data_IF_661012470167
#
_entry.id   IF_661012470167
#
_cell.length_a   1.000
_cell.length_b   1.000
_cell.length_c   1.000
_cell.angle_alpha   90.00
_cell.angle_beta   90.00
_cell.angle_gamma   90.00
#
_symmetry.space_group_name_H-M   'P 1'
#
loop_
_entity.id
_entity.type
_entity.pdbx_description
1 polymer ?
#
# COMPACT_ATOMS: atom_id res chain seq x y z
N UNK A 1 -28.78 4.17 14.61
CA UNK A 1 -28.54 4.18 12.90
C UNK A 1 -29.45 5.12 11.88
N UNK A 2 -30.73 5.01 12.37
CA UNK A 2 -31.57 6.25 11.74
C UNK A 2 -31.08 8.13 11.62
N UNK A 3 -30.66 7.70 13.18
CA UNK A 3 -30.12 9.03 13.92
C UNK A 3 -29.16 9.80 12.48
N UNK A 4 -28.22 8.83 12.57
CA UNK A 4 -27.11 9.10 11.76
C UNK A 4 -27.45 9.62 10.27
N UNK A 5 -28.25 8.72 9.56
CA UNK A 5 -28.93 9.05 8.64
C UNK A 5 -29.70 10.39 8.47
N UNK A 6 -30.39 10.27 9.14
CA UNK A 6 -31.07 11.73 9.74
C UNK A 6 -30.39 12.84 9.89
N UNK A 7 -29.55 13.18 10.52
CA UNK A 7 -28.60 14.21 10.55
C UNK A 7 -27.43 14.12 9.45
N UNK A 8 -26.88 12.98 8.83
CA UNK A 8 -26.60 13.69 7.69
C UNK A 8 -27.50 14.07 6.46
N UNK A 9 -28.75 13.79 6.71
CA UNK A 9 -29.67 14.36 5.55
C UNK A 9 -30.43 15.70 5.81
N UNK A 10 -30.49 16.22 7.34
CA UNK A 10 -29.95 17.63 7.56
C UNK A 10 -28.94 18.44 6.79
N UNK A 11 -27.82 18.23 6.77
CA UNK A 11 -26.69 18.88 6.64
C UNK A 11 -26.73 18.74 4.92
N UNK A 12 -26.99 17.19 3.67
CA UNK A 12 -26.61 16.72 2.91
C UNK A 12 -28.09 16.56 2.93
N UNK A 13 -28.95 17.18 1.84
CA UNK A 13 -29.86 16.76 1.76
C UNK A 13 -30.23 15.36 0.12
N UNK A 14 -28.85 15.94 -0.04
CA UNK A 14 -28.63 15.22 -1.76
C UNK A 14 -27.75 13.64 -1.23
N UNK A 15 -27.41 13.40 0.07
CA UNK A 15 -26.74 12.32 0.30
C UNK A 15 -27.66 10.95 0.73
N UNK A 16 -26.96 10.59 -0.42
CA UNK A 16 -27.58 9.20 -0.27
C UNK A 16 -26.74 8.22 0.68
N UNK A 17 -27.81 7.95 1.58
CA UNK A 17 -27.89 6.63 2.73
C UNK A 17 -28.05 5.57 2.43
N UNK A 18 -27.31 4.78 2.19
CA UNK A 18 -27.16 3.16 2.66
C UNK A 18 -27.04 2.34 3.62
N UNK A 19 -27.49 1.50 4.15
CA UNK A 19 -27.53 0.57 5.31
C UNK A 19 -27.52 -0.87 5.09
N UNK A 20 -26.09 -1.62 5.22
CA UNK A 20 -26.66 -3.26 4.83
C UNK A 20 -25.97 -3.94 6.10
N UNK A 21 -26.50 -4.06 7.08
CA UNK A 21 -25.93 -4.98 8.31
C UNK A 21 -25.65 -3.62 9.14
N UNK A 22 -23.93 -4.26 9.21
CA UNK A 22 -22.77 -3.36 9.82
C UNK A 22 -22.16 -2.71 8.94
N UNK A 23 -22.53 -2.00 7.78
CA UNK A 23 -22.32 -1.33 7.19
C UNK A 23 -22.84 -0.03 6.29
N UNK A 24 -22.54 1.24 6.78
CA UNK A 24 -23.04 2.20 6.25
C UNK A 24 -22.53 3.12 5.21
N UNK A 25 -23.00 2.79 4.28
CA UNK A 25 -22.33 3.93 2.93
C UNK A 25 -23.29 5.24 2.51
N UNK A 26 -22.18 6.47 2.60
CA UNK A 26 -23.16 7.64 2.89
C UNK A 26 -22.09 8.07 1.54
N UNK A 27 -23.06 8.57 0.29
CA UNK A 27 -22.35 8.96 -1.12
C UNK A 27 -22.76 10.59 -0.44
N UNK A 28 -22.10 11.68 -0.91
CA UNK A 28 -22.43 12.71 -0.88
C UNK A 28 -21.52 13.57 -1.97
N UNK A 29 -22.26 14.53 -2.17
CA UNK A 29 -21.85 15.88 -3.10
C UNK A 29 -20.33 16.32 -2.31
N UNK A 30 -19.30 16.26 -3.41
CA UNK A 30 -18.18 16.92 -2.77
C UNK A 30 -17.94 17.83 -1.71
N UNK A 31 -19.15 19.20 -2.04
CA UNK A 31 -18.94 20.28 -1.47
C UNK A 31 -19.27 20.32 0.24
N UNK A 32 -20.38 19.21 0.24
CA UNK A 32 -20.41 18.41 1.92
C UNK A 32 -19.71 17.84 2.48
N UNK A 33 -18.62 16.88 1.93
CA UNK A 33 -18.29 15.60 2.31
C UNK A 33 -17.66 16.44 3.29
N UNK A 34 -17.01 17.56 4.06
CA UNK A 34 -16.04 17.53 4.83
C UNK A 34 -16.98 18.17 5.97
N UNK A 35 -18.54 18.76 5.93
CA UNK A 35 -19.36 18.38 6.76
C UNK A 35 -19.88 17.30 7.45
N UNK A 36 -19.88 16.54 6.46
CA UNK A 36 -20.72 14.94 6.72
C UNK A 36 -19.36 14.38 7.59
N UNK A 37 -18.36 14.54 7.03
CA UNK A 37 -17.01 13.91 8.31
C UNK A 37 -17.15 14.43 9.07
N UNK A 38 -17.17 15.91 9.44
CA UNK A 38 -16.90 16.42 10.76
C UNK A 38 -18.15 15.82 11.67
N UNK A 39 -19.81 15.85 11.20
CA UNK A 39 -21.12 14.77 11.60
C UNK A 39 -20.37 13.37 12.31
N UNK A 40 -19.95 12.48 11.35
CA UNK A 40 -19.42 11.33 11.54
C UNK A 40 -18.82 10.89 12.56
N UNK A 41 -17.42 12.01 12.24
CA UNK A 41 -16.67 11.85 13.69
C UNK A 41 -17.25 12.44 15.06
N UNK A 42 -18.17 13.04 15.23
CA UNK A 42 -19.11 13.82 16.25
C UNK A 42 -19.60 12.66 16.52
N UNK A 43 -20.41 11.89 15.81
CA UNK A 43 -20.91 10.46 16.53
C UNK A 43 -20.49 9.34 17.07
N UNK A 44 -19.05 8.98 16.41
CA UNK A 44 -18.52 8.59 17.48
C UNK A 44 -17.29 7.60 16.61
N UNK A 45 -17.25 7.50 15.01
CA UNK A 45 -16.07 7.21 13.90
C UNK A 45 -14.76 7.62 14.31
N UNK A 46 -13.74 7.45 15.09
CA UNK A 46 -12.68 8.36 15.18
C UNK A 46 -11.73 7.96 14.57
N UNK A 47 -11.37 6.91 13.77
CA UNK A 47 -10.26 6.41 12.88
C UNK A 47 -10.79 6.04 11.58
N UNK A 48 -9.84 6.13 10.25
CA UNK A 48 -9.41 5.68 9.02
C UNK A 48 -9.02 4.47 9.31
N UNK A 49 -10.20 3.33 8.63
CA UNK A 49 -9.62 1.96 7.85
C UNK A 49 -8.30 1.65 7.15
N UNK A 50 -9.32 3.03 5.75
CA UNK A 50 -8.82 2.81 4.76
C UNK A 50 -9.29 3.85 3.85
N UNK A 51 -8.63 4.23 2.65
CA UNK A 51 -9.10 5.07 1.77
C UNK A 51 -8.63 4.69 0.85
N UNK A 52 -9.93 4.80 -0.44
CA UNK A 52 -9.71 3.64 -1.73
C UNK A 52 -9.96 4.47 -2.70
N UNK A 53 -9.68 4.56 -3.88
CA UNK A 53 -10.56 5.12 -4.96
C UNK A 53 -10.32 3.98 -5.91
N UNK A 54 -11.86 4.43 -6.75
CA UNK A 54 -12.03 3.75 -7.76
C UNK A 54 -12.76 4.37 -9.11
N UNK A 55 -11.42 4.03 -10.37
CA UNK A 55 -11.56 4.64 -11.58
C UNK A 55 -12.71 4.19 -12.58
N UNK A 56 -14.30 4.88 -12.86
CA UNK A 56 -14.92 4.55 -13.51
C UNK A 56 -14.71 5.05 -15.13
N UNK A 57 -14.16 4.50 -16.21
CA UNK A 57 -13.89 5.03 -17.13
C UNK A 57 -15.22 5.42 -18.35
N UNK A 58 -16.19 4.25 -18.14
CA UNK A 58 -17.51 4.25 -18.87
C UNK A 58 -18.37 5.54 -18.36
N UNK A 59 -18.42 6.47 -17.18
CA UNK A 59 -19.33 7.63 -16.48
C UNK A 59 -18.10 8.75 -16.60
N UNK A 60 -17.13 8.70 -17.06
CA UNK A 60 -15.68 9.57 -16.69
C UNK A 60 -15.42 9.89 -15.37
N UNK A 61 -15.87 9.08 -14.23
CA UNK A 61 -16.10 10.01 -13.42
C UNK A 61 -15.07 8.74 -12.41
N UNK A 62 -14.36 9.35 -11.26
CA UNK A 62 -14.10 8.50 -9.89
C UNK A 62 -14.81 8.80 -8.97
N UNK A 63 -14.56 7.95 -8.29
CA UNK A 63 -15.07 7.86 -6.78
C UNK A 63 -14.15 7.45 -5.78
N UNK A 64 -14.25 8.72 -4.55
CA UNK A 64 -13.21 8.47 -3.06
C UNK A 64 -14.26 7.96 -2.07
N UNK A 65 -13.39 6.89 -1.28
CA UNK A 65 -14.27 6.16 -0.79
C UNK A 65 -13.31 6.29 0.79
N UNK A 66 -13.76 6.55 1.93
CA UNK A 66 -13.38 6.54 3.54
C UNK A 66 -13.61 5.71 4.10
N UNK A 67 -12.77 4.78 4.73
CA UNK A 67 -13.69 3.25 5.50
C UNK A 67 -12.99 4.05 7.02
N UNK A 68 -14.41 4.59 7.81
CA UNK A 68 -14.18 4.79 8.76
C UNK A 68 -15.02 3.88 10.16
N UNK A 69 -13.88 3.76 11.10
CA UNK A 69 -14.19 2.61 11.92
C UNK A 69 -14.50 3.38 13.42
N UNK A 70 -14.79 3.18 14.36
CA UNK A 70 -14.60 3.22 15.91
C UNK A 70 -14.31 2.20 16.74
N UNK A 71 -13.38 2.70 17.99
CA UNK A 71 -12.82 2.29 19.26
C UNK A 71 -14.11 1.89 20.11
N UNK A 72 -15.58 2.94 19.88
CA UNK A 72 -16.87 2.90 20.86
C UNK A 72 -17.17 1.65 21.01
N UNK A 73 -17.44 1.21 22.27
CA UNK A 73 -17.96 -0.57 22.08
C UNK A 73 -19.19 -0.71 21.64
N UNK A 74 -20.16 0.45 21.52
CA UNK A 74 -21.46 0.15 20.78
C UNK A 74 -21.43 0.62 19.38
N UNK A 75 -20.46 0.96 18.63
CA UNK A 75 -20.03 1.41 17.56
C UNK A 75 -18.64 0.24 16.46
N UNK A 76 -17.69 -0.24 17.32
CA UNK A 76 -16.66 -0.96 17.05
C UNK A 76 -16.82 -2.21 15.86
N UNK A 77 -18.13 -2.84 15.87
CA UNK A 77 -18.83 -3.46 15.12
C UNK A 77 -19.34 -3.32 13.32
N UNK A 78 -18.94 -1.70 13.49
CA UNK A 78 -20.21 -0.74 12.12
C UNK A 78 -18.74 -0.01 11.69
N UNK A 79 -18.83 -0.26 10.02
CA UNK A 79 -18.12 0.64 9.53
C UNK A 79 -18.74 1.81 8.66
N UNK A 80 -18.28 3.17 8.55
CA UNK A 80 -19.14 4.21 7.61
C UNK A 80 -18.46 4.02 6.52
N UNK A 81 -18.61 4.08 5.44
CA UNK A 81 -18.48 4.03 4.51
C UNK A 81 -18.79 5.41 3.61
N UNK A 82 -18.02 6.53 3.90
CA UNK A 82 -18.30 8.18 3.66
C UNK A 82 -17.47 8.23 1.89
N UNK A 83 -18.12 9.15 0.98
CA UNK A 83 -17.74 9.33 -0.07
C UNK A 83 -18.14 10.05 -1.12
N UNK A 84 -17.54 9.97 -2.36
CA UNK A 84 -18.11 10.96 -3.31
C UNK A 84 -17.61 10.51 -4.65
N UNK A 85 -18.41 10.77 -5.67
CA UNK A 85 -18.05 11.16 -6.98
C UNK A 85 -17.46 12.19 -7.64
N UNK A 86 -16.16 12.32 -8.11
CA UNK A 86 -15.53 13.27 -8.73
C UNK A 86 -15.05 12.98 -9.85
N UNK A 87 -14.79 14.12 -10.95
CA UNK A 87 -15.03 14.12 -12.83
C UNK A 87 -13.37 13.40 -12.70
N UNK A 88 -13.39 12.49 -13.63
CA UNK A 88 -11.70 11.91 -14.01
C UNK A 88 -10.45 12.42 -14.70
N UNK A 89 -11.32 13.88 -15.59
CA UNK A 89 -10.03 14.32 -16.32
C UNK A 89 -9.42 15.30 -15.46
N UNK A 90 -10.08 16.01 -14.40
CA UNK A 90 -9.91 16.75 -13.39
C UNK A 90 -9.97 16.58 -12.17
N UNK A 91 -9.67 15.02 -11.40
CA UNK A 91 -9.73 14.60 -10.02
C UNK A 91 -9.54 15.29 -8.98
N UNK A 92 -10.36 16.21 -8.21
CA UNK A 92 -9.63 17.04 -6.97
C UNK A 92 -10.99 17.00 -5.94
N UNK A 93 -10.25 16.79 -4.88
CA UNK A 93 -11.11 16.03 -3.59
C UNK A 93 -10.46 16.78 -2.49
N UNK A 94 -11.69 17.14 -1.40
CA UNK A 94 -11.04 17.78 -0.27
C UNK A 94 -10.62 16.94 0.70
N UNK A 95 -9.20 16.96 1.39
CA UNK A 95 -8.97 16.51 1.99
C UNK A 95 -8.95 16.03 3.96
N UNK A 96 -9.47 15.00 3.96
CA UNK A 96 -10.09 14.78 5.24
C UNK A 96 -9.02 14.74 6.87
N UNK A 97 -7.62 15.12 6.10
CA UNK A 97 -6.76 14.39 7.61
C UNK A 97 -7.17 15.86 8.57
N UNK A 98 -7.36 17.20 8.90
CA UNK A 98 -7.91 17.49 9.86
C UNK A 98 -8.95 17.01 10.45
N UNK A 99 -9.71 16.03 9.88
CA UNK A 99 -10.85 15.36 10.13
C UNK A 99 -10.03 13.72 11.11
N UNK A 100 -9.68 13.23 10.34
CA UNK A 100 -9.06 12.11 10.57
C UNK A 100 -7.44 11.77 10.32
N UNK A 101 -6.08 11.97 11.00
CA UNK A 101 -5.18 11.78 11.00
C UNK A 101 -4.42 10.60 10.05
N UNK A 102 -5.05 9.54 10.50
CA UNK A 102 -4.90 8.37 9.42
C UNK A 102 -5.28 8.24 7.90
N UNK A 103 -5.96 9.24 7.48
CA UNK A 103 -6.05 9.58 5.77
C UNK A 103 -4.76 9.90 5.39
N UNK A 104 -3.51 10.20 5.64
CA UNK A 104 -2.03 10.94 5.59
C UNK A 104 -1.82 9.98 4.75
N UNK A 105 -1.51 9.06 4.58
CA UNK A 105 -0.74 8.69 3.80
C UNK A 105 -2.10 7.98 2.62
N UNK A 106 -2.72 7.26 2.69
CA UNK A 106 -3.82 7.07 2.15
C UNK A 106 -4.23 7.57 1.27
N UNK A 107 -4.63 9.33 1.39
CA UNK A 107 -4.72 10.27 0.54
C UNK A 107 -3.58 10.32 -0.57
N UNK A 108 -1.90 10.66 -0.29
CA UNK A 108 -0.69 10.13 -0.83
C UNK A 108 -0.71 9.23 -1.88
N UNK A 109 -1.32 8.16 -1.23
CA UNK A 109 -1.22 6.88 -2.40
C UNK A 109 -2.46 7.03 -3.32
N UNK A 110 -3.57 7.85 -3.36
CA UNK A 110 -4.84 7.99 -4.01
C UNK A 110 -4.62 8.85 -4.91
N UNK A 111 -3.19 9.43 -4.51
CA UNK A 111 -3.07 10.96 -5.40
C UNK A 111 -1.47 10.24 -6.39
N UNK A 112 -0.89 9.19 -5.87
CA UNK A 112 -0.01 8.77 -6.84
C UNK A 112 -0.49 7.95 -7.88
N UNK A 113 -1.63 7.06 -7.36
CA UNK A 113 -1.73 5.90 -8.09
C UNK A 113 -3.18 5.83 -8.83
N UNK A 114 -4.11 7.21 -8.53
CA UNK A 114 -4.74 7.42 -9.64
C UNK A 114 -4.45 8.84 -10.30
N UNK A 115 -4.01 9.59 -9.27
CA UNK A 115 -3.77 11.13 -9.82
C UNK A 115 -5.23 12.31 -9.05
N UNK A 116 -5.44 11.71 -8.19
CA UNK A 116 -6.98 12.29 -7.23
C UNK A 116 -5.88 13.53 -6.67
N UNK A 117 -6.12 14.95 -6.49
CA UNK A 117 -5.69 16.04 -5.65
C UNK A 117 -6.38 16.17 -4.28
N UNK A 118 -5.87 16.37 -3.28
CA UNK A 118 -6.27 16.08 -2.07
C UNK A 118 -6.02 17.94 -1.76
N UNK A 119 -7.15 19.07 -1.77
CA UNK A 119 -7.32 19.98 -1.46
C UNK A 119 -6.88 20.08 -0.05
N UNK A 120 -5.84 21.01 0.86
CA UNK A 120 -5.55 20.84 2.35
C UNK A 120 -4.66 20.47 2.87
N UNK A 121 -4.09 18.33 1.94
CA UNK A 121 -3.34 17.78 2.66
C UNK A 121 -1.79 18.56 2.56
N UNK A 122 -1.02 18.66 3.81
CA UNK A 122 0.07 18.66 3.92
C UNK A 122 1.31 18.78 3.16
N UNK A 123 1.44 17.28 2.78
CA UNK A 123 2.47 17.08 1.97
C UNK A 123 1.74 16.14 0.74
N UNK A 124 1.46 16.46 -0.21
CA UNK A 124 0.95 15.67 -1.38
C UNK A 124 1.86 15.58 -2.23
N UNK A 125 3.04 14.53 -1.67
CA UNK A 125 4.34 14.12 -2.53
C UNK A 125 4.30 12.62 -3.31
N UNK A 126 5.03 12.60 -4.02
CA UNK A 126 5.05 10.70 -4.23
C UNK A 126 5.54 10.00 -2.88
N UNK A 127 4.78 8.67 -2.74
CA UNK A 127 5.25 8.49 -2.15
C UNK A 127 5.87 6.51 -2.00
N UNK A 128 4.97 6.31 -3.26
CA UNK A 128 5.31 4.65 -4.30
C UNK A 128 6.02 4.51 -5.17
N UNK A 129 6.34 5.43 -6.31
CA UNK A 129 6.41 5.56 -7.51
C UNK A 129 8.12 6.18 -7.46
N UNK A 130 9.04 5.47 -8.45
CA UNK A 130 9.66 6.09 -8.85
C UNK A 130 9.91 7.55 -8.88
N UNK A 131 10.64 8.50 -8.48
CA UNK A 131 10.63 10.02 -9.21
C UNK A 131 10.81 10.25 -10.95
N UNK A 132 11.23 9.24 -11.00
CA UNK A 132 11.40 9.51 -12.78
C UNK A 132 10.19 8.69 -13.21
N UNK A 133 9.13 8.33 -12.74
CA UNK A 133 8.01 7.85 -12.87
C UNK A 133 6.94 8.64 -13.99
N UNK A 134 7.48 8.65 -14.99
CA UNK A 134 6.97 9.59 -16.13
C UNK A 134 5.58 8.54 -17.24
N UNK A 135 4.43 7.49 -17.02
CA UNK A 135 3.80 7.00 -17.29
C UNK A 135 2.60 6.93 -16.61
N UNK A 136 1.06 7.13 -17.13
CA UNK A 136 0.02 7.24 -16.43
C UNK A 136 -0.02 6.81 -14.84
N UNK A 137 -0.72 7.17 -14.18
CA UNK A 137 -1.31 6.83 -12.46
C UNK A 137 -1.16 4.89 -12.59
N UNK A 138 -0.57 4.17 -12.00
CA UNK A 138 -0.96 2.86 -12.35
C UNK A 138 -2.17 2.13 -12.12
N UNK A 139 -3.47 2.49 -11.47
CA UNK A 139 -4.43 2.36 -10.77
C UNK A 139 -5.29 2.56 -11.58
N UNK A 140 -5.24 3.57 -12.80
CA UNK A 140 -6.26 3.93 -13.27
C UNK A 140 -6.19 3.05 -14.46
N UNK A 141 -7.77 2.49 -14.86
CA UNK A 141 -8.11 1.42 -15.88
C UNK A 141 -7.68 1.19 -17.07
N UNK A 142 -7.29 2.38 -17.84
CA UNK A 142 -6.69 2.56 -18.78
C UNK A 142 -4.95 2.37 -18.40
N UNK A 143 -4.23 2.28 -17.71
CA UNK A 143 -3.24 1.75 -17.84
C UNK A 143 -3.10 0.55 -17.92
N UNK A 144 -2.11 -0.37 -18.85
CA UNK A 144 -1.47 -1.87 -19.20
C UNK A 144 -0.33 -1.61 -18.70
N UNK A 145 -0.13 -2.59 -18.06
CA UNK A 145 1.30 -3.26 -17.82
C UNK A 145 1.94 -3.51 -19.10
N UNK A 146 2.83 -2.60 -19.17
CA UNK A 146 3.95 -3.27 -20.49
C UNK A 146 4.72 -4.91 -20.56
N UNK A 147 4.45 -5.47 -21.38
CA UNK A 147 4.88 -6.35 -20.96
C UNK A 147 6.21 -6.16 -21.53
N UNK A 148 7.43 -7.43 -21.16
CA UNK A 148 8.61 -7.07 -21.44
C UNK A 148 9.08 -7.48 -22.79
N UNK A 149 9.34 -6.37 -23.57
CA UNK A 149 10.06 -6.60 -24.60
C UNK A 149 8.68 -6.31 -25.89
N UNK A 150 7.88 -5.59 -25.35
CA UNK A 150 6.84 -4.50 -26.23
C UNK A 150 7.08 -3.01 -25.69
N UNK A 151 8.02 -2.84 -27.00
CA UNK A 151 7.77 -0.92 -26.96
C UNK A 151 6.57 -0.98 -27.86
N UNK A 152 5.35 -1.02 -27.68
CA UNK A 152 4.69 0.48 -27.77
C UNK A 152 5.04 1.77 -28.86
N UNK A 153 5.26 1.24 -30.24
CA UNK A 153 5.15 2.77 -30.95
C UNK A 153 4.33 3.63 -31.39
N UNK A 154 4.14 4.82 -31.01
CA UNK A 154 2.87 5.87 -31.61
C UNK A 154 3.42 6.55 -32.85
N UNK A 155 3.06 5.94 -33.98
CA UNK A 155 2.91 6.60 -35.38
C UNK A 155 3.91 7.70 -35.65
N UNK A 156 5.70 7.25 -35.89
CA UNK A 156 5.94 7.96 -36.93
C UNK A 156 6.75 6.75 -37.87
N UNK A 157 6.39 5.77 -38.53
CA UNK A 157 7.30 5.01 -39.53
C UNK A 157 8.43 4.11 -39.12
N UNK A 158 8.36 3.29 -38.40
CA UNK A 158 9.32 2.27 -38.06
C UNK A 158 9.18 0.71 -38.30
N UNK A 159 10.02 0.27 -39.15
CA UNK A 159 10.06 -1.07 -39.40
C UNK A 159 9.92 -2.00 -37.92
N UNK A 160 9.33 -3.07 -37.93
CA UNK A 160 9.33 -3.90 -37.29
C UNK A 160 10.80 -5.13 -37.62
N UNK A 161 11.43 -5.24 -36.95
CA UNK A 161 11.99 -6.41 -36.73
C UNK A 161 11.79 -7.42 -36.02
N UNK A 162 11.31 -8.54 -36.39
CA UNK A 162 10.55 -9.06 -35.82
C UNK A 162 11.80 -9.85 -34.85
N UNK A 163 11.52 -9.57 -33.62
CA UNK A 163 12.38 -10.37 -32.28
C UNK A 163 12.02 -11.84 -32.53
N UNK A 164 12.03 -12.57 -33.35
CA UNK A 164 12.03 -13.91 -33.68
C UNK A 164 13.13 -14.33 -32.32
N UNK A 165 11.83 -15.08 -31.36
CA UNK A 165 13.41 -16.54 -30.85
C UNK A 165 14.20 -17.05 -31.46
N UNK A 166 15.44 -16.67 -31.91
CA UNK A 166 16.25 -17.33 -32.69
C UNK A 166 16.62 -17.46 -31.72
N UNK A 167 16.02 -19.46 -31.26
CA UNK A 167 17.50 -20.44 -30.70
C UNK A 167 18.62 -20.01 -31.57
N UNK A 168 19.49 -19.73 -30.56
CA UNK A 168 20.79 -18.80 -30.95
C UNK A 168 21.52 -20.19 -31.48
N UNK A 169 21.94 -20.41 -33.04
CA UNK A 169 22.35 -21.21 -33.19
C UNK A 169 23.82 -21.36 -32.83
N UNK A 170 24.28 -22.83 -32.20
CA UNK A 170 25.12 -22.65 -31.39
C UNK A 170 26.93 -21.94 -31.13
N UNK A 171 27.06 -21.24 -32.24
CA UNK A 171 28.00 -20.07 -32.76
C UNK A 171 28.17 -18.91 -31.95
N UNK A 172 26.86 -18.56 -31.12
CA UNK A 172 26.78 -17.40 -30.64
C UNK A 172 26.82 -17.85 -29.16
N UNK A 173 27.30 -18.44 -27.98
CA UNK A 173 28.25 -18.21 -26.60
C UNK A 173 28.82 -17.40 -26.72
N UNK A 174 28.90 -16.15 -26.38
CA UNK A 174 30.23 -15.40 -25.79
C UNK A 174 31.06 -16.23 -25.20
N UNK A 175 32.35 -16.28 -25.44
CA UNK A 175 33.26 -16.96 -24.85
C UNK A 175 34.18 -16.23 -23.26
N UNK A 176 34.35 -16.71 -22.64
CA UNK A 176 35.06 -16.05 -21.71
C UNK A 176 36.18 -14.97 -21.69
N UNK A 177 36.56 -15.09 -23.05
CA UNK A 177 37.28 -14.07 -24.26
C UNK A 177 36.60 -12.86 -24.10
N UNK A 178 35.36 -12.68 -24.62
CA UNK A 178 34.45 -11.68 -24.96
C UNK A 178 34.23 -10.97 -23.51
N UNK A 179 33.79 -11.63 -22.21
CA UNK A 179 33.79 -10.69 -21.51
C UNK A 179 34.93 -10.06 -20.50
N UNK A 180 36.13 -10.82 -21.41
CA UNK A 180 37.46 -10.23 -20.54
C UNK A 180 37.91 -9.02 -21.84
N UNK A 181 36.94 -8.13 -23.03
CA UNK A 181 37.03 -7.53 -23.43
C UNK A 181 36.44 -6.18 -23.22
N UNK A 182 35.61 -6.23 -22.50
CA UNK A 182 34.61 -5.13 -21.95
C UNK A 182 36.26 -4.65 -20.83
N UNK A 183 36.52 -2.93 -21.29
CA UNK A 183 37.36 -2.86 -20.46
C UNK A 183 36.47 -1.93 -19.39
N UNK A 184 36.20 -2.74 -18.14
CA UNK A 184 35.55 -2.10 -16.93
C UNK A 184 36.70 -1.06 -17.06
N UNK A 185 35.82 0.65 -16.42
CA UNK A 185 36.95 1.93 -16.04
C UNK A 185 37.41 1.38 -14.62
N UNK A 186 38.36 1.62 -13.92
CA UNK A 186 39.01 1.15 -12.91
C UNK A 186 38.25 2.00 -11.90
N UNK A 187 38.56 1.07 -10.74
CA UNK A 187 37.58 1.06 -9.55
C UNK A 187 37.33 2.63 -9.32
N UNK A 188 38.45 3.43 -9.33
CA UNK A 188 38.38 4.74 -8.71
C UNK A 188 37.33 5.83 -9.40
N UNK A 189 37.39 5.22 -10.92
CA UNK A 189 36.65 6.11 -12.09
C UNK A 189 34.96 5.93 -11.45
N UNK A 190 34.74 4.29 -11.42
CA UNK A 190 33.49 4.23 -10.65
C UNK A 190 32.95 4.57 -9.54
N UNK A 191 33.94 4.39 -8.31
CA UNK A 191 33.85 5.84 -7.50
C UNK A 191 33.91 7.05 -7.88
N UNK A 192 34.49 7.93 -8.95
CA UNK A 192 34.00 8.99 -9.06
C UNK A 192 32.83 9.29 -9.54
N UNK A 193 32.82 8.28 -10.99
CA UNK A 193 31.02 8.35 -11.36
C UNK A 193 30.06 8.22 -10.48
N UNK A 194 30.66 7.44 -9.59
CA UNK A 194 29.42 7.35 -8.11
C UNK A 194 29.54 8.72 -7.38
N UNK A 195 30.22 9.56 -7.56
CA UNK A 195 30.52 10.51 -6.86
C UNK A 195 30.34 11.60 -7.40
N UNK A 196 29.67 11.80 -8.78
CA UNK A 196 28.88 12.81 -9.70
C UNK A 196 27.50 12.16 -9.13
N UNK A 197 26.76 11.90 -7.90
CA UNK A 197 25.90 11.95 -7.28
C UNK A 197 25.55 13.27 -6.84
N UNK A 198 24.43 13.97 -7.15
CA UNK A 198 24.04 15.40 -6.53
C UNK A 198 25.06 15.55 -5.14
N UNK A 199 26.08 16.76 -5.22
CA UNK A 199 27.11 16.69 -3.73
C UNK A 199 26.22 16.25 -2.87
N UNK A 200 26.56 15.52 -1.59
CA UNK A 200 25.54 14.66 -0.56
C UNK A 200 25.20 16.03 0.29
N UNK A 201 25.25 16.79 0.04
CA UNK A 201 24.46 18.45 0.90
C UNK A 201 23.21 18.72 -0.18
N UNK A 202 23.50 18.63 -1.21
CA UNK A 202 22.07 18.62 -1.60
C UNK A 202 20.87 17.72 -1.88
N UNK A 203 22.08 15.76 -2.06
CA UNK A 203 21.00 14.99 -1.55
C UNK A 203 20.31 15.17 -0.57
N UNK A 204 21.22 15.59 0.25
CA UNK A 204 20.74 15.04 1.77
C UNK A 204 19.66 16.96 2.10
N UNK A 205 19.61 17.94 1.26
CA UNK A 205 18.79 18.99 1.58
C UNK A 205 17.66 18.58 0.52
N UNK A 206 17.37 17.33 -0.19
CA UNK A 206 16.11 17.14 -0.37
C UNK A 206 15.52 16.29 0.08
N UNK A 207 16.35 15.10 0.85
CA UNK A 207 15.74 13.79 1.99
C UNK A 207 15.62 14.32 2.97
N UNK A 208 16.24 15.28 3.76
CA UNK A 208 15.81 16.33 4.82
C UNK A 208 15.33 17.90 4.59
N UNK A 209 14.46 17.91 3.75
CA UNK A 209 14.11 18.99 3.41
C UNK A 209 12.92 19.57 4.06
N UNK A 210 12.39 18.64 4.78
CA UNK A 210 11.31 18.33 6.03
C UNK A 210 11.48 18.75 7.44
N UNK A 211 13.10 18.07 7.81
CA UNK A 211 13.35 17.65 9.33
C UNK A 211 13.61 19.52 9.88
N UNK A 212 12.71 20.21 10.49
CA UNK A 212 13.48 21.70 11.45
C UNK A 212 14.53 21.11 11.13
N UNK A 213 15.16 22.37 10.76
CA UNK A 213 16.08 22.51 10.94
C UNK A 213 16.72 23.74 12.45
N UNK A 214 16.56 23.67 13.42
CA UNK A 214 16.75 24.20 14.31
C UNK A 214 18.75 24.38 14.76
N UNK A 215 19.41 24.71 15.06
CA UNK A 215 20.35 25.14 15.31
C UNK A 215 21.24 24.13 16.37
N UNK A 216 20.19 23.25 16.49
CA UNK A 216 20.40 22.19 17.81
C UNK A 216 19.61 20.45 17.44
N UNK A 217 18.71 21.11 15.90
CA UNK A 217 18.45 19.36 15.44
C UNK A 217 19.11 18.99 14.78
N UNK A 218 19.61 17.58 14.68
CA UNK A 218 20.14 17.26 13.90
C UNK A 218 19.57 15.96 12.86
N UNK A 219 19.42 15.98 11.76
CA UNK A 219 18.50 14.88 10.83
C UNK A 219 19.35 13.52 10.84
N UNK A 220 18.81 12.60 11.23
CA UNK A 220 19.71 11.27 10.89
C UNK A 220 18.07 10.27 10.30
N UNK A 221 19.36 9.83 8.87
CA UNK A 221 18.46 8.54 7.91
C UNK A 221 18.36 7.20 8.94
N UNK A 222 17.16 6.56 9.42
CA UNK A 222 17.38 5.25 9.89
C UNK A 222 16.80 3.71 9.25
N UNK A 223 17.61 3.49 8.67
CA UNK A 223 17.38 2.65 7.50
C UNK A 223 17.79 2.65 6.02
N UNK A 224 17.51 2.10 5.26
CA UNK A 224 16.40 0.71 5.00
C UNK A 224 17.12 -0.72 5.30
N UNK A 225 18.44 -0.80 5.38
CA UNK A 225 18.83 -2.21 5.58
C UNK A 225 19.24 -2.22 7.22
N UNK A 226 18.84 -1.33 8.02
CA UNK A 226 18.94 -1.12 9.48
C UNK A 226 17.95 -2.41 10.16
N UNK A 227 18.55 -3.65 10.88
CA UNK A 227 17.35 -4.39 11.20
C UNK A 227 16.18 -4.14 11.74
N UNK A 228 15.89 -3.20 12.32
CA UNK A 228 14.69 -2.54 13.33
C UNK A 228 14.25 -1.20 12.17
N UNK A 229 14.80 -0.57 11.37
CA UNK A 229 13.77 0.03 10.27
C UNK A 229 13.13 -1.28 9.68
N UNK A 230 13.14 -2.52 9.57
CA UNK A 230 12.51 -3.11 8.54
C UNK A 230 12.83 -2.83 6.78
N UNK A 231 11.65 -2.77 6.19
CA UNK A 231 12.18 -2.08 4.55
C UNK A 231 11.34 -1.03 4.70
N UNK A 232 11.51 0.01 5.45
CA UNK A 232 11.07 1.90 5.47
C UNK A 232 12.44 2.32 6.11
N UNK A 233 12.37 3.32 5.65
CA UNK A 233 13.32 4.25 5.79
C UNK A 233 12.88 5.74 6.84
N UNK A 234 13.20 5.78 8.16
CA UNK A 234 12.54 6.64 9.21
C UNK A 234 13.63 7.97 8.74
N UNK A 235 13.07 9.12 8.40
CA UNK A 235 13.53 10.59 8.27
C UNK A 235 13.62 10.86 9.74
N UNK A 236 14.85 10.90 10.90
CA UNK A 236 14.56 11.53 12.14
C UNK A 236 15.46 12.85 12.14
N UNK A 237 14.67 13.77 13.03
CA UNK A 237 14.77 14.86 13.40
C UNK A 237 15.31 14.53 15.17
N UNK A 238 16.42 14.79 15.19
CA UNK A 238 16.83 14.57 16.85
C UNK A 238 17.62 16.04 17.63
N UNK A 239 16.77 16.14 18.65
CA UNK A 239 17.51 17.37 19.38
C UNK A 239 17.98 16.34 20.68
N UNK A 240 19.62 15.82 20.66
CA UNK A 240 19.94 15.01 21.78
C UNK A 240 19.96 13.62 21.46
N UNK A 241 18.98 13.53 22.69
CA UNK A 241 18.42 11.79 22.55
C UNK A 241 16.76 12.02 22.39
N UNK A 242 15.93 13.27 22.16
CA UNK A 242 14.71 13.53 22.12
C UNK A 242 14.60 13.84 20.73
N UNK A 243 13.93 12.39 19.87
CA UNK A 243 13.09 12.19 18.65
C UNK A 243 11.94 13.82 18.67
N UNK A 244 12.40 14.78 17.78
CA UNK A 244 11.21 15.95 18.10
C UNK A 244 10.27 15.84 16.57
N UNK A 245 10.96 15.08 15.65
CA UNK A 245 9.97 14.54 14.35
C UNK A 245 10.23 13.62 13.38
N UNK A 246 9.64 12.93 13.28
CA UNK A 246 10.17 11.05 12.19
C UNK A 246 8.77 11.47 11.16
N UNK A 247 9.88 11.48 9.98
CA UNK A 247 8.58 10.88 8.76
C UNK A 247 9.25 9.70 7.84
N UNK A 248 8.27 8.55 8.21
CA UNK A 248 8.33 7.74 8.25
C UNK A 248 8.11 7.35 5.93
N UNK A 249 9.50 7.00 5.76
CA UNK A 249 9.65 7.04 3.82
C UNK A 249 9.42 5.49 3.67
N UNK A 250 8.07 4.73 3.01
CA UNK A 250 7.40 3.79 2.93
C UNK A 250 7.61 3.53 1.30
N UNK A 251 7.40 2.25 0.90
CA UNK A 251 7.39 1.99 -0.31
C UNK A 251 8.13 0.98 -0.96
N UNK A 252 9.45 1.29 -0.55
CA UNK A 252 10.38 0.25 -1.07
C UNK A 252 10.09 -1.52 -1.29
N UNK A 253 9.12 -1.57 -0.86
CA UNK A 253 8.27 -3.25 -0.61
C UNK A 253 7.09 -2.85 -1.30
N UNK A 254 6.65 -1.70 -1.73
CA UNK A 254 5.23 -1.93 -2.88
C UNK A 254 5.62 -2.26 -4.10
N UNK A 255 4.77 -3.27 -4.37
CA UNK A 255 4.65 -4.52 -5.55
C UNK A 255 4.03 -4.04 -6.87
N UNK A 256 2.64 -3.36 -6.69
CA UNK A 256 1.53 -3.09 -7.31
C UNK A 256 1.03 -3.87 -7.42
N UNK A 257 0.36 -4.96 -6.02
CA UNK A 257 -0.32 -6.03 -6.38
C UNK A 257 -1.44 -6.08 -6.73
N UNK A 258 -2.53 -5.34 -6.44
CA UNK A 258 -3.29 -4.49 -6.81
C UNK A 258 -3.43 -4.95 -8.41
N UNK A 259 -2.67 -3.75 -8.96
CA UNK A 259 -3.04 -3.67 -10.43
C UNK A 259 -2.83 -5.36 -10.87
N UNK A 260 -1.73 -5.79 -10.51
CA UNK A 260 -1.41 -7.24 -10.65
C UNK A 260 -2.60 -8.14 -10.73
N UNK A 261 -3.58 -8.09 -9.66
CA UNK A 261 -4.51 -8.57 -9.51
C UNK A 261 -5.79 -8.47 -10.44
N UNK A 262 -5.64 -7.41 -10.87
CA UNK A 262 -6.59 -7.07 -12.42
C UNK A 262 -6.45 -7.66 -13.43
N UNK A 263 -5.64 -8.50 -13.44
CA UNK A 263 -4.81 -8.51 -14.81
C UNK A 263 -5.02 -10.62 -14.70
N UNK A 264 -5.36 -10.92 -13.32
CA UNK A 264 -5.46 -12.75 -13.34
C UNK A 264 -6.54 -13.05 -13.07
N UNK A 265 -7.25 -14.43 -12.81
CA UNK A 265 -8.28 -14.58 -12.10
C UNK A 265 -8.72 -15.04 -10.89
N UNK A 266 -9.60 -14.38 -10.48
CA UNK A 266 -9.91 -14.68 -8.86
C UNK A 266 -8.70 -16.06 -8.39
N UNK A 267 -8.37 -17.28 -8.71
CA UNK A 267 -7.93 -18.12 -8.45
C UNK A 267 -6.14 -17.95 -8.69
N UNK A 268 -5.70 -16.93 -9.38
CA UNK A 268 -4.66 -16.74 -9.95
C UNK A 268 -4.06 -15.32 -8.40
N UNK A 269 -4.79 -15.12 -8.21
CA UNK A 269 -4.36 -13.88 -6.92
C UNK A 269 -4.20 -14.43 -5.91
N UNK A 270 -4.59 -16.14 -5.25
CA UNK A 270 -4.46 -16.58 -4.03
C UNK A 270 -2.59 -16.38 -3.49
N UNK A 271 -2.38 -17.13 -4.76
CA UNK A 271 -0.36 -16.72 -4.25
C UNK A 271 -0.06 -15.70 -4.39
N UNK A 272 -0.93 -14.65 -5.04
CA UNK A 272 -0.26 -13.05 -4.91
C UNK A 272 -0.67 -12.53 -3.37
N UNK A 273 -1.70 -13.14 -3.06
CA UNK A 273 -2.17 -12.03 -1.80
C UNK A 273 -1.73 -12.59 -0.43
N UNK A 274 -1.08 -14.09 -0.92
CA UNK A 274 -0.03 -14.26 0.31
C UNK A 274 0.93 -13.86 0.92
N UNK A 275 1.29 -13.11 0.07
CA UNK A 275 3.15 -12.58 -0.05
C UNK A 275 2.67 -10.82 0.90
N UNK A 276 1.78 -9.81 0.51
CA UNK A 276 2.05 -8.74 1.56
C UNK A 276 2.32 -9.27 3.21
N UNK A 277 1.67 -10.02 3.34
CA UNK A 277 2.23 -10.12 4.67
C UNK A 277 2.89 -11.67 5.00
N UNK A 278 4.27 -11.86 5.29
CA UNK A 278 4.75 -12.99 4.66
C UNK A 278 4.48 -14.03 6.28
N UNK A 279 4.33 -13.43 7.54
CA UNK A 279 3.62 -14.34 8.58
C UNK A 279 2.79 -14.50 8.88
N UNK A 280 1.66 -14.12 8.17
CA UNK A 280 0.32 -14.41 8.05
C UNK A 280 -0.22 -14.58 6.68
N UNK A 281 -0.25 -15.63 5.90
CA UNK A 281 -0.87 -15.85 4.97
C UNK A 281 -2.07 -16.10 4.80
N UNK A 282 -2.56 -16.86 5.69
CA UNK A 282 -4.21 -17.30 6.17
C UNK A 282 -4.96 -16.49 6.30
N UNK A 283 -4.56 -15.24 7.36
CA UNK A 283 -5.54 -13.84 7.94
C UNK A 283 -5.63 -12.93 6.55
N UNK A 284 -4.62 -13.26 5.70
CA UNK A 284 -5.13 -12.07 4.59
C UNK A 284 -5.92 -12.78 3.33
N UNK A 285 -5.75 -13.78 3.13
CA UNK A 285 -6.97 -14.74 2.01
C UNK A 285 -7.71 -15.42 2.44
N UNK A 286 -8.16 -15.30 4.06
CA UNK A 286 -9.46 -15.92 4.52
C UNK A 286 -10.73 -14.89 4.14
N UNK A 287 -10.43 -13.21 4.42
CA UNK A 287 -11.35 -12.47 3.74
C UNK A 287 -11.64 -12.43 2.12
N UNK A 288 -10.27 -12.42 1.66
CA UNK A 288 -10.79 -12.56 0.13
C UNK A 288 -11.60 -14.15 -0.52
N UNK A 289 -11.08 -15.00 0.22
CA UNK A 289 -12.05 -15.70 -0.41
C UNK A 289 -13.57 -15.65 0.04
N UNK A 290 -13.75 -15.58 0.84
CA UNK A 290 -14.98 -15.29 1.71
C UNK A 290 -15.73 -13.81 0.85
N UNK A 291 -15.23 -13.22 0.28
CA UNK A 291 -15.85 -12.01 -0.53
C UNK A 291 -16.11 -12.47 -1.82
N UNK A 292 -15.15 -13.56 -2.62
CA UNK A 292 -15.25 -14.22 -3.66
C UNK A 292 -16.17 -15.06 -3.56
N UNK A 293 -16.56 -15.79 -2.66
CA UNK A 293 -17.60 -16.89 -2.16
C UNK A 293 -19.13 -16.32 -2.06
N UNK A 294 -19.18 -14.98 -1.56
CA UNK A 294 -20.09 -13.91 -0.98
C UNK A 294 -20.72 -13.75 -2.88
N UNK A 295 -20.04 -13.14 -3.89
CA UNK A 295 -19.91 -12.77 -4.74
C UNK A 295 -20.68 -13.59 -5.87
N UNK A 296 -20.04 -14.62 -5.88
CA UNK A 296 -20.62 -16.14 -6.26
C UNK A 296 -22.09 -16.63 -6.13
N UNK A 297 -22.44 -16.06 -4.73
CA UNK A 297 -23.65 -16.64 -4.27
C UNK A 297 -23.47 -18.44 -3.85
N UNK A 298 -22.16 -18.79 -3.46
CA UNK A 298 -21.54 -20.33 -2.95
C UNK A 298 -21.41 -20.46 -1.83
N UNK A 299 -21.48 -19.26 -0.77
CA UNK A 299 -21.48 -19.46 0.73
C UNK A 299 -22.15 -20.65 1.25
N UNK A 300 -22.96 -20.61 1.09
CA UNK A 300 -23.69 -21.99 1.71
C UNK A 300 -23.50 -23.33 1.07
N UNK A 301 -23.05 -23.53 0.03
CA UNK A 301 -22.70 -24.73 -0.78
C UNK A 301 -21.26 -25.04 0.02
N UNK A 302 -20.10 -24.62 0.59
CA UNK A 302 -18.93 -24.52 0.85
C UNK A 302 -19.10 -25.64 1.80
N UNK A 303 -18.40 -26.98 1.93
CA UNK A 303 -18.91 -28.04 2.59
C UNK A 303 -18.20 -27.41 4.33
N UNK A 304 -19.26 -28.18 5.41
CA UNK A 304 -18.76 -28.18 6.79
C UNK A 304 -17.11 -28.15 7.61
N UNK A 305 -16.70 -29.33 6.59
CA UNK A 305 -15.15 -29.68 7.05
C UNK A 305 -14.66 -28.84 6.30
N UNK A 306 -14.72 -27.90 5.41
CA UNK A 306 -13.93 -26.84 5.08
C UNK A 306 -14.08 -25.84 6.02
N UNK A 307 -15.40 -25.17 6.69
CA UNK A 307 -15.34 -24.41 7.10
C UNK A 307 -14.45 -24.29 8.30
N UNK A 308 -14.21 -25.53 9.06
CA UNK A 308 -13.32 -25.68 10.22
C UNK A 308 -12.17 -25.85 9.95
N UNK A 309 -11.98 -26.32 8.91
CA UNK A 309 -10.27 -26.66 8.54
C UNK A 309 -10.05 -24.78 8.48
N UNK A 310 -10.26 -24.18 7.40
CA UNK A 310 -10.19 -22.83 7.05
C UNK A 310 -9.86 -21.95 8.89
N UNK A 311 -10.88 -22.41 9.56
CA UNK A 311 -11.27 -21.30 11.06
C UNK A 311 -9.06 -22.40 11.63
N UNK A 312 -9.63 -23.37 11.78
CA UNK A 312 -8.01 -23.99 12.51
C UNK A 312 -6.61 -23.52 11.74
N UNK A 313 -6.85 -23.33 10.14
CA UNK A 313 -5.60 -22.88 9.39
C UNK A 313 -5.85 -21.20 10.09
N UNK A 314 -6.61 -20.34 10.14
CA UNK A 314 -6.57 -19.08 10.67
C UNK A 314 -5.66 -19.20 12.07
N UNK A 315 -6.52 -19.90 12.61
CA UNK A 315 -5.85 -19.88 14.69
C UNK A 315 -4.68 -20.11 14.33
N UNK A 316 -3.92 -21.40 13.61
CA UNK A 316 -2.97 -21.64 13.84
C UNK A 316 -1.86 -20.46 13.15
N UNK A 317 -2.12 -19.47 12.01
CA UNK A 317 -1.47 -18.70 11.61
C UNK A 317 -1.29 -17.62 12.91
N UNK A 318 -2.60 -17.36 13.82
CA UNK A 318 -2.53 -16.13 14.50
C UNK A 318 -1.72 -16.59 15.48
N UNK A 319 -1.22 -17.81 15.90
CA UNK A 319 -0.28 -18.50 16.86
C UNK A 319 0.75 -18.30 15.96
N UNK A 320 1.11 -18.17 14.87
CA UNK A 320 2.36 -18.12 14.31
C UNK A 320 2.56 -16.62 14.23
N UNK A 321 2.01 -15.84 13.76
CA UNK A 321 2.25 -14.41 13.51
C UNK A 321 2.51 -13.93 15.56
N UNK A 322 1.73 -14.29 15.96
CA UNK A 322 2.11 -14.01 17.41
C UNK A 322 3.32 -14.27 17.87
N UNK A 323 3.67 -15.68 17.99
CA UNK A 323 4.87 -16.12 18.37
C UNK A 323 6.36 -15.31 17.84
N UNK A 324 5.92 -15.11 16.29
CA UNK A 324 6.92 -14.68 15.35
C UNK A 324 7.06 -13.11 16.30
N UNK A 325 6.23 -12.14 16.70
CA UNK A 325 6.03 -11.11 16.87
C UNK A 325 6.67 -11.45 17.91
N UNK A 326 6.60 -11.64 19.28
CA UNK A 326 7.26 -11.87 20.46
C UNK A 326 8.62 -11.78 20.34
N UNK A 327 9.07 -13.33 19.41
CA UNK A 327 10.50 -13.22 18.86
C UNK A 327 10.96 -11.92 18.52
N UNK A 328 10.72 -11.58 17.59
CA UNK A 328 11.63 -10.08 16.81
C UNK A 328 11.30 -9.19 18.19
N UNK A 329 10.56 -9.01 19.08
CA UNK A 329 10.54 -7.89 19.93
C UNK A 329 11.39 -8.38 20.92
N UNK A 330 11.70 -9.63 21.30
CA UNK A 330 12.95 -10.07 22.03
C UNK A 330 14.26 -9.11 21.37
N UNK A 331 14.62 -9.45 20.29
CA UNK A 331 15.97 -9.50 19.62
C UNK A 331 15.89 -8.42 19.87
N UNK A 332 14.82 -7.03 19.06
CA UNK A 332 14.88 -5.86 19.27
C UNK A 332 15.44 -4.80 20.84
N UNK A 333 14.71 -5.48 22.07
CA UNK A 333 15.03 -5.51 23.04
C UNK A 333 16.35 -5.84 23.84
N UNK A 334 17.23 -6.80 22.53
CA UNK A 334 18.18 -7.15 23.76
C UNK A 334 18.44 -8.61 23.59
N UNK A 335 17.21 -9.21 24.12
CA UNK A 335 16.46 -10.44 24.89
C UNK A 335 16.56 -11.64 23.81
N UNK A 336 18.40 -12.43 23.48
CA UNK A 336 18.40 -13.32 22.65
C UNK A 336 17.55 -14.26 22.78
N UNK A 337 17.23 -14.87 24.67
CA UNK A 337 16.30 -15.89 24.85
C UNK A 337 14.77 -15.68 24.48
N UNK A 338 13.91 -14.57 24.68
CA UNK A 338 12.69 -14.18 24.20
C UNK A 338 12.74 -14.34 22.91
N UNK A 339 14.47 -14.48 21.87
CA UNK A 339 13.56 -14.62 20.52
C UNK A 339 13.87 -16.13 19.92
N UNK A 340 14.89 -17.05 20.65
CA UNK A 340 15.06 -18.57 20.62
C UNK A 340 13.46 -19.14 20.74
N UNK A 341 13.24 -18.88 21.96
CA UNK A 341 12.10 -20.09 22.57
C UNK A 341 10.53 -19.70 21.29
N UNK A 342 10.07 -18.87 21.53
CA UNK A 342 8.90 -18.60 20.61
C UNK A 342 9.22 -18.87 19.28
N UNK A 343 10.49 -19.00 18.44
CA UNK A 343 10.97 -19.39 16.97
C UNK A 343 10.86 -20.36 17.30
N UNK A 344 11.20 -21.49 18.63
CA UNK A 344 11.65 -23.33 18.33
C UNK A 344 9.60 -23.51 18.40
N UNK A 345 8.61 -22.65 18.81
CA UNK A 345 7.74 -22.95 19.16
C UNK A 345 7.03 -23.20 17.90
N UNK A 346 7.45 -21.99 17.32
CA UNK A 346 6.95 -21.63 16.35
C UNK A 346 6.84 -22.77 15.00
N UNK A 347 8.03 -23.20 14.88
CA UNK A 347 8.59 -24.30 14.21
C UNK A 347 7.76 -25.57 14.15
N UNK A 348 7.66 -25.91 15.39
CA UNK A 348 6.36 -27.20 15.58
C UNK A 348 4.65 -26.78 15.04
N UNK A 349 4.46 -25.31 15.12
CA UNK A 349 3.33 -25.03 14.34
C UNK A 349 3.08 -25.31 12.54
N UNK A 350 4.88 -25.18 12.06
CA UNK A 350 4.77 -25.25 10.43
C UNK A 350 5.14 -26.55 10.49
N UNK A 351 5.72 -27.84 11.06
CA UNK A 351 5.76 -28.80 11.02
C UNK A 351 4.78 -29.33 11.18
N UNK A 352 3.54 -29.15 11.89
CA UNK A 352 2.52 -29.51 11.86
C UNK A 352 1.47 -28.95 10.26
N UNK A 353 1.86 -28.04 9.75
CA UNK A 353 1.26 -27.51 8.91
C UNK A 353 1.57 -28.35 7.48
N UNK A 354 2.66 -28.46 7.63
CA UNK A 354 3.27 -29.35 6.56
C UNK A 354 3.39 -30.96 5.96
N UNK A 355 2.76 -31.47 7.45
CA UNK A 355 1.93 -33.05 7.39
C UNK A 355 0.67 -33.26 7.18
#
# INVERSE_FOLDING_TARGET
MNDLSEKVQKIAPEAQCTVRGNRIKIITPVDSVVKVAEVVKEYGFNHIESVCGTDYPSSNEMEVLYFVGSVEENLKSKVVILGSRIPRDNPVFPSLINIWPGAYFHEREEYEMLGIRFEGHPKLAKLLLPDDWDDKPPLRKDFHIKKWGAIEREDSGLRIERAVLHNPQPECIPTQSDFMKVKTPPLLERFQQALDVPDYDTLGRQLFQWVRRDERTIAISFGIQHPGSGHMRLVLGVDGDIITEVEPDIGYVHRGKEKMCEYKNYFQNIPLLERPTVHDSSGMLFPYVLAVEDLLDISDKVPERAKYLRIIMAEFNRLLNHTYWLAIMGIFTGHSTMFMWPMADRELIIHAAHR
#
